data_IF_238287289418
#
_entry.id   IF_238287289418
#
_cell.length_a   1.000
_cell.length_b   1.000
_cell.length_c   1.000
_cell.angle_alpha   90.00
_cell.angle_beta   90.00
_cell.angle_gamma   90.00
#
_symmetry.space_group_name_H-M   'P 1'
#
loop_
_entity.id
_entity.type
_entity.pdbx_description
1 polymer ?
#
# COMPACT_ATOMS: atom_id res chain seq x y z
N UNK A 1 -16.49 34.73 7.25
CA UNK A 1 -17.21 33.28 6.88
C UNK A 1 -15.49 32.42 6.82
N UNK A 2 -15.61 31.65 7.36
CA UNK A 2 -14.58 30.86 7.55
C UNK A 2 -14.77 29.58 6.92
N UNK A 3 -14.14 28.83 5.84
CA UNK A 3 -14.11 27.67 5.12
C UNK A 3 -13.47 26.61 6.11
N UNK A 4 -13.92 25.49 6.18
CA UNK A 4 -13.26 24.59 7.00
C UNK A 4 -12.42 23.66 6.11
N UNK A 5 -11.79 23.40 5.92
CA UNK A 5 -11.08 22.42 4.49
C UNK A 5 -11.37 21.14 5.64
N UNK A 6 -12.01 19.86 5.14
CA UNK A 6 -11.92 19.15 5.41
C UNK A 6 -10.25 18.08 5.47
N UNK A 7 -9.72 17.76 6.20
CA UNK A 7 -8.68 16.86 6.35
C UNK A 7 -8.83 15.97 5.55
N UNK A 8 -7.83 15.07 4.84
CA UNK A 8 -8.22 13.67 4.17
C UNK A 8 -7.59 12.77 5.49
N UNK A 9 -9.05 12.35 5.76
CA UNK A 9 -8.51 11.41 7.02
C UNK A 9 -7.50 10.33 5.84
N UNK A 10 -6.56 10.08 6.36
CA UNK A 10 -5.26 8.91 5.80
C UNK A 10 -6.18 7.66 6.54
N UNK A 11 -7.21 7.11 5.48
CA UNK A 11 -7.92 6.11 5.61
C UNK A 11 -7.14 5.14 6.07
N UNK A 12 -6.91 4.01 7.20
CA UNK A 12 -6.40 2.97 7.77
C UNK A 12 -6.42 2.01 6.73
N UNK A 13 -5.85 2.13 6.39
CA UNK A 13 -5.60 0.96 5.08
C UNK A 13 -5.17 -0.87 6.17
N UNK A 14 -5.26 -0.77 7.08
CA UNK A 14 -5.37 -1.89 8.18
C UNK A 14 -6.99 -2.74 7.90
N UNK A 15 -8.39 -2.17 7.28
CA UNK A 15 -9.45 -2.46 7.10
C UNK A 15 -9.80 -3.53 6.55
N UNK A 16 -9.08 -3.84 5.12
CA UNK A 16 -8.71 -4.45 4.78
C UNK A 16 -7.68 -6.21 4.84
N UNK A 17 -7.69 -5.86 6.20
CA UNK A 17 -6.82 -6.75 6.74
C UNK A 17 -7.41 -7.95 7.76
N UNK A 18 -8.55 -8.52 6.83
CA UNK A 18 -9.19 -9.43 7.42
C UNK A 18 -8.04 -11.01 6.56
N UNK A 19 -7.19 -11.53 7.47
CA UNK A 19 -6.84 -12.62 7.50
C UNK A 19 -7.31 -13.95 6.34
N UNK A 20 -9.05 -13.65 6.26
CA UNK A 20 -9.74 -14.39 5.66
C UNK A 20 -9.96 -14.21 3.78
N UNK A 21 -9.58 -12.36 3.44
CA UNK A 21 -9.36 -12.02 2.56
C UNK A 21 -8.10 -11.92 1.83
N UNK A 22 -7.33 -12.31 1.43
CA UNK A 22 -5.94 -11.75 0.59
C UNK A 22 -5.75 -10.39 0.15
N UNK A 23 -4.95 -9.95 0.31
CA UNK A 23 -5.11 -8.23 -0.47
C UNK A 23 -5.39 -8.27 -1.90
N UNK A 24 -6.41 -8.21 -2.50
CA UNK A 24 -6.53 -7.49 -3.98
C UNK A 24 -5.04 -7.24 -4.67
N UNK A 25 -4.73 -8.29 -5.27
CA UNK A 25 -3.70 -7.43 -6.17
C UNK A 25 -4.35 -7.03 -7.60
N UNK A 26 -3.22 -5.73 -8.37
CA UNK A 26 -3.90 -5.25 -9.04
C UNK A 26 -4.41 -6.20 -10.61
N UNK A 27 -3.81 -7.31 -10.93
CA UNK A 27 -4.07 -7.70 -11.95
C UNK A 27 -5.22 -8.81 -11.46
N UNK A 28 -5.36 -9.06 -10.14
CA UNK A 28 -6.92 -9.91 -9.70
C UNK A 28 -7.89 -9.19 -10.16
N UNK A 29 -7.52 -7.52 -9.78
CA UNK A 29 -8.76 -6.89 -10.35
C UNK A 29 -9.26 -7.31 -11.82
N UNK A 30 -8.08 -6.74 -12.95
CA UNK A 30 -8.03 -6.69 -14.67
C UNK A 30 -8.82 -8.49 -15.26
N UNK A 31 -8.23 -9.41 -14.27
CA UNK A 31 -8.67 -10.62 -14.49
C UNK A 31 -10.42 -11.14 -14.29
N UNK A 32 -10.41 -10.18 -13.07
CA UNK A 32 -12.34 -10.60 -12.90
C UNK A 32 -13.00 -10.79 -13.63
N UNK A 33 -13.32 -11.89 -14.28
CA UNK A 33 -14.56 -12.00 -14.78
C UNK A 33 -16.15 -12.15 -13.96
N UNK A 34 -17.23 -11.49 -14.66
CA UNK A 34 -18.65 -11.60 -14.08
C UNK A 34 -19.06 -12.63 -14.57
N UNK A 35 -20.25 -12.97 -14.09
CA UNK A 35 -21.27 -14.03 -14.23
C UNK A 35 -22.74 -12.73 -15.20
N UNK A 36 -22.47 -13.06 -16.35
CA UNK A 36 -24.27 -12.09 -16.77
C UNK A 36 -25.49 -11.97 -15.95
N UNK A 37 -26.06 -11.17 -16.11
CA UNK A 37 -27.38 -11.12 -15.38
C UNK A 37 -28.23 -12.00 -16.05
N UNK A 38 -29.07 -12.83 -15.17
CA UNK A 38 -30.05 -14.17 -15.94
C UNK A 38 -31.39 -13.34 -16.44
N UNK A 39 -31.39 -14.15 -16.98
CA UNK A 39 -33.16 -13.83 -17.84
C UNK A 39 -34.20 -13.05 -16.95
N UNK A 40 -34.31 -12.10 -17.05
CA UNK A 40 -35.50 -11.33 -16.79
C UNK A 40 -34.78 -9.85 -15.96
N UNK A 41 -33.70 -10.07 -16.10
CA UNK A 41 -32.95 -8.85 -15.10
C UNK A 41 -32.07 -7.98 -15.84
N UNK A 42 -31.88 -6.64 -15.34
CA UNK A 42 -30.70 -5.83 -16.37
C UNK A 42 -29.87 -5.91 -15.64
N UNK A 43 -28.68 -5.85 -16.11
CA UNK A 43 -27.11 -6.23 -16.00
C UNK A 43 -26.27 -4.87 -15.93
N UNK A 44 -25.09 -4.63 -15.32
CA UNK A 44 -24.43 -3.91 -16.24
C UNK A 44 -23.79 -4.04 -17.27
N UNK A 45 -23.43 -3.07 -18.15
CA UNK A 45 -22.94 -3.04 -19.81
C UNK A 45 -21.33 -3.52 -19.65
N UNK A 46 -21.03 -4.76 -19.82
CA UNK A 46 -19.51 -5.37 -19.59
C UNK A 46 -18.67 -4.61 -19.93
N UNK A 47 -18.63 -4.15 -20.90
CA UNK A 47 -17.58 -2.73 -21.59
C UNK A 47 -17.12 -1.65 -20.15
N UNK A 48 -18.54 -1.37 -20.02
CA UNK A 48 -18.30 -0.03 -19.20
C UNK A 48 -17.52 -0.50 -17.68
N UNK A 49 -17.93 -1.77 -17.52
CA UNK A 49 -17.38 -2.88 -16.00
C UNK A 49 -15.69 -3.13 -16.25
N UNK A 50 -15.56 -3.71 -17.42
CA UNK A 50 -14.34 -4.03 -17.59
C UNK A 50 -13.06 -2.01 -17.82
N UNK A 51 -13.54 -1.32 -18.18
CA UNK A 51 -12.87 -0.26 -18.46
C UNK A 51 -12.96 0.13 -17.13
N UNK A 52 -14.39 0.23 -16.47
CA UNK A 52 -13.91 0.89 -15.22
C UNK A 52 -12.84 -0.22 -14.46
N UNK A 53 -12.79 -1.29 -14.11
CA UNK A 53 -11.90 -2.72 -13.33
C UNK A 53 -10.86 -2.05 -13.93
N UNK A 54 -9.83 -1.47 -15.08
CA UNK A 54 -8.83 -1.71 -15.97
C UNK A 54 -8.49 -0.10 -15.14
N UNK A 55 -8.70 0.74 -15.11
CA UNK A 55 -8.65 2.44 -14.18
C UNK A 55 -8.67 1.53 -12.72
N UNK A 56 -9.52 1.20 -11.71
CA UNK A 56 -9.14 0.35 -10.77
C UNK A 56 -7.96 -0.17 -10.19
N UNK A 57 -7.67 -0.99 -11.30
CA UNK A 57 -6.39 -1.77 -11.06
C UNK A 57 -5.10 -0.75 -11.59
N UNK A 58 -4.66 -0.19 -12.48
CA UNK A 58 -4.10 1.29 -12.65
C UNK A 58 -3.87 1.86 -11.65
N UNK A 59 -5.24 2.78 -10.76
CA UNK A 59 -4.78 3.25 -9.37
C UNK A 59 -4.49 2.10 -8.53
N UNK A 60 -4.67 1.39 -8.57
CA UNK A 60 -4.70 -0.07 -7.12
C UNK A 60 -2.76 -0.14 -7.39
N UNK A 61 -2.45 -0.45 -8.78
CA UNK A 61 -0.61 -0.60 -8.99
C UNK A 61 -0.15 0.73 -8.17
N UNK A 62 -0.95 1.97 -8.91
CA UNK A 62 0.05 3.08 -8.17
C UNK A 62 0.54 3.41 -6.70
N UNK A 63 -1.06 2.78 -6.34
CA UNK A 63 -0.56 3.09 -5.13
C UNK A 63 -0.03 2.09 -4.03
N UNK A 64 0.19 0.87 -4.90
CA UNK A 64 1.12 0.01 -4.10
C UNK A 64 2.90 0.22 -4.52
N UNK A 65 2.61 0.85 -5.85
CA UNK A 65 4.05 0.98 -6.11
C UNK A 65 4.73 2.45 -5.04
N UNK A 66 3.43 3.47 -5.40
CA UNK A 66 4.35 4.66 -3.76
C UNK A 66 4.39 3.66 -2.57
N UNK A 67 3.35 3.08 -1.74
CA UNK A 67 3.86 2.27 -0.87
C UNK A 67 5.26 1.58 -0.88
N UNK A 68 5.53 0.86 -1.78
CA UNK A 68 6.97 0.33 -1.85
C UNK A 68 7.79 0.93 -1.61
N UNK A 69 8.01 2.36 -2.64
CA UNK A 69 8.63 3.55 -2.45
C UNK A 69 8.98 4.05 -0.97
N UNK A 70 7.83 4.54 -0.48
CA UNK A 70 7.86 4.98 0.90
C UNK A 70 8.43 3.79 2.08
N UNK A 71 8.49 2.61 2.01
CA UNK A 71 8.86 1.46 3.06
C UNK A 71 10.55 1.15 2.24
N UNK A 72 11.01 1.77 0.90
CA UNK A 72 12.17 1.58 0.68
C UNK A 72 12.80 2.80 1.64
N UNK A 73 12.24 3.67 1.17
CA UNK A 73 13.14 5.16 1.71
C UNK A 73 13.37 4.96 3.16
N UNK A 74 12.07 4.23 4.15
CA UNK A 74 12.49 4.15 5.53
C UNK A 74 13.10 2.71 5.81
N UNK A 75 13.67 1.77 5.04
CA UNK A 75 14.35 0.75 5.03
C UNK A 75 15.86 1.29 5.12
N UNK A 76 16.18 3.01 4.01
CA UNK A 76 17.53 2.89 3.82
C UNK A 76 17.96 3.73 5.30
N UNK A 77 16.69 4.82 5.87
CA UNK A 77 17.14 5.35 6.97
C UNK A 77 17.07 4.58 8.32
N UNK A 78 16.36 3.54 8.38
CA UNK A 78 17.00 2.82 9.66
C UNK A 78 18.03 1.95 9.18
N UNK A 79 18.43 1.52 8.63
CA UNK A 79 19.70 1.05 8.07
C UNK A 79 21.27 1.88 8.21
N UNK A 80 20.89 3.11 8.10
CA UNK A 80 21.61 4.38 8.22
C UNK A 80 21.89 4.47 9.72
N UNK A 81 20.95 4.64 10.83
CA UNK A 81 20.58 4.41 11.87
C UNK A 81 21.43 2.98 12.48
N UNK A 82 21.21 2.17 11.86
CA UNK A 82 21.77 0.79 12.52
C UNK A 82 23.11 0.92 12.58
N UNK A 83 23.54 1.16 11.68
CA UNK A 83 25.27 1.31 11.04
C UNK A 83 26.11 2.39 12.26
N UNK A 84 24.87 3.68 11.86
CA UNK A 84 26.11 4.40 13.00
C UNK A 84 25.99 3.97 14.48
N UNK A 85 24.27 3.38 15.16
CA UNK A 85 24.46 2.81 16.23
C UNK A 85 25.95 1.87 16.73
N UNK A 86 26.02 0.62 15.51
CA UNK A 86 26.89 -0.47 15.90
C UNK A 86 28.21 0.51 15.92
N UNK A 87 28.74 1.61 15.07
CA UNK A 87 30.16 2.03 14.97
C UNK A 87 30.11 2.98 16.34
N UNK A 88 28.92 3.82 17.15
CA UNK A 88 29.13 4.29 18.31
C UNK A 88 28.99 2.94 19.32
N UNK A 89 28.84 2.16 19.27
CA UNK A 89 28.72 0.99 20.33
C UNK A 89 30.20 0.26 20.53
N UNK A 90 30.50 0.22 19.08
CA UNK A 90 32.25 -0.60 18.94
C UNK A 90 33.09 0.91 19.40
N UNK A 91 33.11 1.67 19.28
CA UNK A 91 33.99 2.78 19.45
C UNK A 91 33.75 3.51 21.11
N UNK A 92 33.14 2.76 21.87
CA UNK A 92 33.05 2.95 23.48
C UNK A 92 33.25 1.44 23.86
N UNK A 93 33.20 0.27 23.91
CA UNK A 93 33.93 -0.95 23.78
C UNK A 93 35.25 -0.69 23.74
N UNK A 94 35.84 0.02 22.63
CA UNK A 94 37.16 -0.02 22.75
C UNK A 94 37.97 1.01 23.44
N UNK A 95 37.35 2.20 24.20
CA UNK A 95 37.16 2.94 25.19
C UNK A 95 37.05 2.35 26.44
N UNK A 96 36.18 1.38 26.68
CA UNK A 96 36.19 0.61 27.91
C UNK A 96 37.30 -0.70 27.95
N UNK A 97 38.10 -0.89 26.84
CA UNK A 97 39.04 -1.94 27.34
C UNK A 97 40.63 -1.40 27.58
N UNK A 98 40.89 0.32 27.00
CA UNK A 98 41.89 0.57 27.53
C UNK A 98 42.00 1.31 29.15
N UNK A 99 41.12 1.16 29.98
CA UNK A 99 40.98 1.15 31.48
C UNK A 99 41.41 -0.16 32.45
#
# INVERSE_FOLDING_TARGET
MSVRNPRPTRGNAATYRSGAYPSLLPWQVRERRFKLAGLGRRGLEPDDVYAFLDRVAGDLAAVYAALAASRRETAVIKDALRRWQSDQARARDARGNER
#
